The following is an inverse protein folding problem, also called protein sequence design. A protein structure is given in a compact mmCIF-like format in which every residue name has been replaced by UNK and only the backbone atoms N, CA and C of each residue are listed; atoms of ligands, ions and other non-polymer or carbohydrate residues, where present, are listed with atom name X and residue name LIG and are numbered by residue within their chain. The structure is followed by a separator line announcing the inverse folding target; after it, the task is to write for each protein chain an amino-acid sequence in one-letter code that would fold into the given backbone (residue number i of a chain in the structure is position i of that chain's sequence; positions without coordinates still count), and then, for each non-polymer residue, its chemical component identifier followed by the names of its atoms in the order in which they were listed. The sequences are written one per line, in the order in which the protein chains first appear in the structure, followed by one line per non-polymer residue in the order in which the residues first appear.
data_IF_284980212932
#
_entry.id   IF_284980212932
#
_cell.length_a   1.000
_cell.length_b   1.000
_cell.length_c   1.000
_cell.angle_alpha   90.00
_cell.angle_beta   90.00
_cell.angle_gamma   90.00
#
_symmetry.space_group_name_H-M   'P 1'
#
loop_
_entity.id
_entity.type
_entity.pdbx_description
1 polymer ?
#
# COMPACT_ATOMS: atom_id res chain seq x y z
N UNK A 1 -10.12 41.56 13.03
CA UNK A 1 -9.43 40.82 12.19
C UNK A 1 -8.77 39.46 12.96
N UNK A 2 -7.69 39.83 13.77
CA UNK A 2 -7.05 38.97 14.84
C UNK A 2 -7.68 37.50 15.48
N UNK A 3 -9.24 37.66 15.69
CA UNK A 3 -9.69 36.74 16.90
C UNK A 3 -10.74 35.84 15.30
N UNK A 4 -10.89 36.15 14.31
CA UNK A 4 -11.21 35.40 13.27
C UNK A 4 -10.41 34.35 12.77
N UNK A 5 -8.94 35.90 12.15
CA UNK A 5 -8.06 34.68 11.87
C UNK A 5 -7.68 33.72 13.00
N UNK A 6 -7.33 33.52 14.33
CA UNK A 6 -6.97 32.53 14.99
C UNK A 6 -8.54 31.57 15.22
N UNK A 7 -9.49 31.82 15.17
CA UNK A 7 -10.33 30.25 14.81
C UNK A 7 -10.23 29.89 13.56
N UNK A 8 -10.12 30.56 12.61
CA UNK A 8 -9.44 29.87 11.04
C UNK A 8 -8.31 29.01 11.26
N UNK A 9 -7.29 29.58 11.84
CA UNK A 9 -6.05 28.70 12.73
C UNK A 9 -6.37 27.12 13.63
N UNK A 10 -6.85 27.65 13.97
CA UNK A 10 -7.45 26.78 14.89
C UNK A 10 -8.00 25.74 14.46
N UNK A 11 -9.28 25.68 13.33
CA UNK A 11 -10.20 25.19 12.66
C UNK A 11 -9.07 24.37 11.61
N UNK A 12 -8.15 25.12 11.01
CA UNK A 12 -7.55 24.52 9.48
C UNK A 12 -6.39 23.26 10.46
N UNK A 13 -5.99 23.54 12.25
CA UNK A 13 -5.39 22.63 12.46
C UNK A 13 -5.71 21.51 13.06
N UNK A 14 -7.30 21.61 12.90
CA UNK A 14 -7.93 20.64 13.96
C UNK A 14 -8.55 20.09 12.20
N UNK A 15 -8.57 20.23 11.96
CA UNK A 15 -9.00 19.61 10.47
C UNK A 15 -7.64 19.06 9.96
N UNK A 16 -6.29 19.27 9.89
CA UNK A 16 -5.23 18.76 9.41
C UNK A 16 -4.35 17.04 10.52
N UNK A 17 -5.05 17.77 11.48
CA UNK A 17 -4.77 16.17 12.78
C UNK A 17 -5.88 15.43 12.20
N UNK A 18 -7.11 15.52 12.31
CA UNK A 18 -8.51 14.87 11.89
C UNK A 18 -7.90 13.61 10.82
N UNK A 19 -7.27 14.39 9.30
CA UNK A 19 -7.02 13.94 8.29
C UNK A 19 -5.87 12.98 8.68
N UNK A 20 -4.38 13.51 9.18
CA UNK A 20 -3.48 12.57 9.93
C UNK A 20 -4.01 11.92 10.74
N UNK A 21 -4.70 11.44 11.67
CA UNK A 21 -5.16 10.38 12.17
C UNK A 21 -5.90 9.40 11.53
N UNK A 22 -6.17 10.05 10.57
CA UNK A 22 -7.14 8.96 9.44
C UNK A 22 -6.24 8.56 8.54
N UNK A 23 -4.94 9.34 7.89
CA UNK A 23 -3.88 8.45 7.32
C UNK A 23 -3.26 7.59 8.24
N UNK A 24 -2.85 8.08 9.81
CA UNK A 24 -2.66 6.79 10.50
C UNK A 24 -2.90 5.71 10.42
N UNK A 25 -4.47 5.90 10.79
CA UNK A 25 -5.31 4.42 11.30
C UNK A 25 -5.77 4.00 9.59
N UNK A 26 -5.28 4.67 8.37
CA UNK A 26 -5.32 4.19 7.34
C UNK A 26 -4.50 2.90 6.93
N UNK A 27 -3.16 3.36 7.49
CA UNK A 27 -1.67 3.26 7.41
C UNK A 27 -1.67 1.93 8.05
N UNK A 28 -1.94 1.68 9.12
CA UNK A 28 -2.51 0.91 10.28
C UNK A 28 -2.89 -0.88 9.46
N UNK A 29 -3.93 -0.15 8.75
CA UNK A 29 -4.92 -1.27 8.13
C UNK A 29 -3.94 -1.63 6.89
N UNK A 30 -3.09 -1.11 6.90
CA UNK A 30 -2.35 -1.53 5.27
C UNK A 30 -2.97 -0.89 4.38
N UNK A 31 -3.77 -0.33 4.33
CA UNK A 31 -4.90 0.35 3.23
C UNK A 31 -3.53 1.49 1.84
N UNK A 32 -4.13 1.59 1.33
CA UNK A 32 -3.26 2.70 -0.10
C UNK A 32 -3.48 3.90 0.52
N UNK A 33 -2.77 4.53 1.11
CA UNK A 33 -2.85 6.05 1.81
C UNK A 33 -1.83 7.06 0.07
N UNK A 34 -2.00 8.12 0.87
CA UNK A 34 -1.38 9.13 -0.05
C UNK A 34 0.20 8.92 0.60
N UNK A 35 0.49 8.63 1.59
CA UNK A 35 1.83 8.58 1.68
C UNK A 35 1.97 7.31 0.96
N UNK A 36 1.82 6.02 1.08
CA UNK A 36 2.47 4.84 -0.34
C UNK A 36 1.99 4.98 -1.62
N UNK A 37 1.04 5.87 -1.66
CA UNK A 37 0.63 6.65 -3.11
C UNK A 37 2.36 7.44 -3.08
N UNK A 38 2.41 8.37 -2.75
CA UNK A 38 3.77 9.44 -2.89
C UNK A 38 4.74 8.42 -3.19
N UNK A 39 5.00 7.70 -2.34
CA UNK A 39 6.36 6.42 -2.32
C UNK A 39 6.49 6.08 -2.93
N UNK A 40 5.03 5.33 -3.90
CA UNK A 40 5.21 4.45 -5.26
C UNK A 40 5.68 5.45 -6.39
N UNK A 41 4.99 6.66 -6.57
CA UNK A 41 5.13 7.32 -7.67
C UNK A 41 6.71 7.98 -7.37
N UNK A 42 7.43 8.33 -6.21
CA UNK A 42 8.51 8.49 -6.17
C UNK A 42 9.68 7.36 -6.55
N UNK A 43 8.94 6.04 -6.18
CA UNK A 43 9.52 4.84 -6.33
C UNK A 43 9.40 4.65 -8.42
N UNK A 44 8.50 5.52 -8.78
CA UNK A 44 8.39 5.00 -10.06
C UNK A 44 7.31 3.52 -10.77
N UNK A 45 7.21 3.12 -9.47
CA UNK A 45 6.18 1.54 -9.60
C UNK A 45 4.73 1.54 -9.49
N UNK A 46 4.70 0.54 -10.32
CA UNK A 46 3.11 0.30 -11.19
C UNK A 46 2.18 0.37 -10.09
N UNK A 47 1.09 0.83 -10.37
CA UNK A 47 -0.05 0.47 -9.91
C UNK A 47 -0.43 -0.56 -9.74
N UNK A 48 -1.18 -1.79 -8.97
CA UNK A 48 -1.41 -2.86 -9.10
C UNK A 48 -2.56 -3.53 -8.32
N UNK A 49 -3.40 -4.27 -8.84
CA UNK A 49 -5.03 -4.55 -8.45
C UNK A 49 -4.77 -6.04 -8.82
N UNK A 50 -5.18 -6.89 -7.63
CA UNK A 50 -5.66 -8.29 -7.32
C UNK A 50 -7.17 -8.08 -5.93
N UNK A 51 -7.78 -9.53 -6.51
CA UNK A 51 -9.04 -9.15 -6.17
C UNK A 51 -9.79 -8.20 -5.41
N UNK A 52 -10.11 -7.63 -7.07
CA UNK A 52 -10.49 -6.05 -6.69
C UNK A 52 -10.22 -5.10 -5.69
N UNK A 53 -9.25 -5.03 -5.19
CA UNK A 53 -8.66 -4.25 -4.46
C UNK A 53 -7.15 -3.49 -4.99
N UNK A 54 -7.02 -2.50 -4.65
CA UNK A 54 -5.05 -1.57 -5.07
C UNK A 54 -4.34 -2.23 -3.81
N UNK A 55 -3.19 -2.37 -4.24
CA UNK A 55 -2.28 -2.91 -3.37
C UNK A 55 -1.73 -1.84 -2.83
N UNK A 56 -1.03 -1.51 -1.57
CA UNK A 56 -0.44 -0.65 -1.05
C UNK A 56 1.34 -1.13 -1.24
N UNK A 57 1.80 -0.01 -2.24
CA UNK A 57 3.25 0.21 -2.29
C UNK A 57 3.58 0.08 -1.09
N UNK A 58 5.08 -0.51 -0.38
CA UNK A 58 5.50 -0.80 0.64
C UNK A 58 6.99 -0.11 0.30
N UNK A 59 7.78 -1.16 -0.48
CA UNK A 59 9.35 -0.45 -0.96
C UNK A 59 9.56 -1.46 -2.23
N UNK A 60 10.75 -0.83 -2.29
CA UNK A 60 11.60 -1.96 -3.47
C UNK A 60 12.76 -2.87 -2.69
N UNK A 61 12.68 -3.94 -3.08
CA UNK A 61 13.62 -5.08 -2.01
C UNK A 61 14.10 -5.95 -3.35
N UNK A 62 15.13 -6.03 -2.66
CA UNK A 62 16.33 -6.93 -3.84
C UNK A 62 16.28 -8.84 -2.92
N UNK A 63 15.62 -9.37 -3.76
CA UNK A 63 15.10 -11.28 -3.42
C UNK A 63 16.42 -12.11 -3.66
N UNK A 64 17.48 -11.22 -4.28
CA UNK A 64 18.86 -12.82 -4.25
C UNK A 64 18.27 -13.47 -5.18
N UNK A 65 18.68 -14.90 -4.81
CA UNK A 65 18.43 -16.10 -5.15
C UNK A 65 17.42 -16.80 -4.41
N UNK A 66 16.13 -16.10 -4.28
CA UNK A 66 15.24 -16.27 -3.52
C UNK A 66 14.01 -16.99 -5.19
N UNK A 67 13.50 -18.03 -5.08
CA UNK A 67 12.75 -18.63 -5.72
C UNK A 67 10.90 -17.65 -5.54
N UNK A 68 11.05 -16.93 -6.52
CA UNK A 68 8.84 -16.82 -6.68
C UNK A 68 8.44 -17.23 -7.42
N UNK A 69 7.21 -17.51 -6.71
CA UNK A 69 6.28 -18.19 -7.63
C UNK A 69 5.24 -17.19 -8.48
N UNK A 70 5.05 -17.24 -9.68
CA UNK A 70 3.92 -16.46 -10.43
C UNK A 70 2.48 -16.36 -9.77
N UNK A 71 1.92 -14.86 -9.79
CA UNK A 71 0.72 -14.99 -9.24
C UNK A 71 -0.35 -14.62 -10.30
N UNK A 72 -1.28 -15.74 -10.24
CA UNK A 72 -2.67 -15.57 -11.39
C UNK A 72 -3.84 -14.57 -11.24
N UNK A 73 -3.65 -14.18 -10.09
CA UNK A 73 -4.74 -13.88 -9.74
C UNK A 73 -5.12 -12.00 -10.08
N UNK A 74 -3.48 -11.64 -10.73
CA UNK A 74 -3.31 -10.41 -10.99
C UNK A 74 -4.22 -9.79 -12.05
N UNK A 75 -4.64 -8.34 -11.43
CA UNK A 75 -5.71 -7.24 -12.24
C UNK A 75 -4.71 -6.56 -13.42
N UNK A 76 -5.55 -5.66 -14.01
CA UNK A 76 -5.05 -4.53 -14.91
C UNK A 76 -3.78 -5.26 -15.58
N UNK A 77 -3.18 -4.10 -16.09
CA UNK A 77 -1.90 -4.20 -17.17
C UNK A 77 -0.42 -5.17 -16.71
N UNK A 78 -0.43 -5.21 -14.86
CA UNK A 78 0.74 -5.43 -14.68
C UNK A 78 0.68 -7.41 -14.13
N UNK A 79 -0.48 -7.42 -14.64
CA UNK A 79 -0.95 -9.06 -13.74
C UNK A 79 -0.11 -10.25 -14.08
N UNK A 80 0.90 -10.02 -15.46
CA UNK A 80 1.93 -11.08 -15.88
C UNK A 80 3.09 -11.19 -15.17
N UNK A 81 2.96 -10.01 -14.33
CA UNK A 81 4.49 -9.34 -13.57
C UNK A 81 4.30 -9.55 -12.59
N UNK A 82 3.47 -10.09 -11.51
CA UNK A 82 3.17 -9.87 -9.98
C UNK A 82 3.86 -11.81 -9.61
N UNK A 83 4.81 -11.55 -8.69
CA UNK A 83 5.11 -12.96 -7.75
C UNK A 83 4.54 -12.77 -6.64
N UNK A 84 4.96 -14.22 -5.82
CA UNK A 84 4.84 -14.20 -4.49
C UNK A 84 5.78 -14.97 -3.58
N UNK A 85 5.81 -15.14 -2.91
CA UNK A 85 7.29 -15.88 -1.75
C UNK A 85 6.00 -17.42 -1.89
N UNK A 86 6.43 -18.78 -2.63
CA UNK A 86 5.65 -19.95 -2.05
C UNK A 86 5.67 -19.99 -0.59
N UNK A 87 4.57 -21.04 0.30
CA UNK A 87 4.33 -21.16 0.72
C UNK A 87 3.04 -20.66 1.16
N UNK A 88 2.07 -20.98 2.54
CA UNK A 88 0.57 -21.01 2.68
C UNK A 88 0.70 -18.87 3.09
N UNK A 89 -0.75 -18.99 2.84
CA UNK A 89 -1.36 -18.72 2.75
C UNK A 89 -2.65 -18.32 1.44
N UNK A 90 -3.31 -19.12 1.30
CA UNK A 90 -4.57 -18.71 -0.11
C UNK A 90 -4.74 -17.04 -0.52
N UNK A 91 -3.90 -16.46 0.42
CA UNK A 91 -4.16 -15.12 -0.27
C UNK A 91 -2.61 -14.44 0.24
N UNK A 92 -1.28 -14.16 -0.65
CA UNK A 92 -0.27 -13.86 -0.10
C UNK A 92 -0.40 -12.48 0.15
N UNK A 93 0.27 -12.30 1.61
CA UNK A 93 0.58 -11.60 2.42
C UNK A 93 0.92 -10.00 1.58
N UNK A 94 2.43 -10.89 0.43
CA UNK A 94 3.13 -9.70 -0.06
C UNK A 94 2.92 -10.02 -1.57
N UNK A 95 3.08 -8.99 -2.23
CA UNK A 95 3.35 -9.42 -3.94
C UNK A 95 4.81 -8.65 -4.41
N UNK A 96 5.19 -8.92 -5.16
CA UNK A 96 6.24 -8.86 -5.82
C UNK A 96 6.19 -8.26 -7.48
N UNK A 97 6.62 -7.32 -7.35
CA UNK A 97 6.54 -7.12 -9.18
C UNK A 97 8.18 -6.33 -9.37
N UNK A 98 8.49 -7.52 -10.91
CA UNK A 98 9.71 -7.21 -11.13
C UNK A 98 10.25 -5.44 -11.34
N UNK A 99 11.41 -5.18 -11.26
CA UNK A 99 11.60 -3.51 -11.73
C UNK A 99 12.83 -4.04 -12.10
N UNK A 100 14.28 -4.80 -12.14
CA UNK A 100 15.36 -4.59 -12.57
C UNK A 100 16.25 -5.81 -12.00
N UNK A 101 16.91 -6.43 -12.92
CA UNK A 101 17.77 -7.62 -11.88
C UNK A 101 17.17 -8.59 -11.25
N UNK A 102 17.56 -8.23 -9.71
CA UNK A 102 17.13 -9.11 -8.58
C UNK A 102 16.36 -8.26 -8.07
N UNK A 103 16.09 -6.65 -8.26
CA UNK A 103 15.21 -5.72 -7.48
C UNK A 103 13.28 -5.85 -7.60
N UNK A 104 12.88 -6.17 -6.97
CA UNK A 104 11.31 -5.97 -6.82
C UNK A 104 10.58 -5.25 -6.30
N UNK A 105 9.90 -4.56 -6.73
CA UNK A 105 8.74 -3.75 -5.78
C UNK A 105 7.93 -4.80 -5.22
N UNK A 106 7.80 -4.30 -3.43
CA UNK A 106 7.01 -4.73 -2.88
C UNK A 106 5.38 -4.13 -2.24
N UNK A 107 4.72 -5.14 -2.79
CA UNK A 107 3.27 -4.42 -2.13
C UNK A 107 2.44 -5.61 -1.05
N UNK A 108 1.85 -4.57 -0.85
CA UNK A 108 1.63 -5.48 0.71
C UNK A 108 -0.11 -5.33 0.33
N UNK A 109 -1.05 -6.51 0.84
CA UNK A 109 -2.42 -6.82 0.72
C UNK A 109 -2.85 -5.96 1.96
N UNK A 110 -3.93 -4.97 1.39
CA UNK A 110 -4.67 -4.32 2.32
C UNK A 110 -5.69 -5.39 3.20
N UNK A 111 -5.24 -5.37 4.48
CA UNK A 111 -6.37 -6.02 5.41
C UNK A 111 -6.99 -5.69 5.49
N UNK A 112 -8.37 -6.17 5.60
CA UNK A 112 -9.68 -6.40 6.15
C UNK A 112 -9.80 -6.41 7.68
N UNK A 113 -9.68 -5.71 8.98
CA UNK A 113 -9.62 -6.28 10.07
C UNK A 113 -11.43 -6.43 9.62
N UNK A 114 -12.00 -7.86 9.51
CA UNK A 114 -12.84 -8.87 10.31
C UNK A 114 -12.66 -8.49 12.06
N UNK A 115 -13.35 -7.75 12.35
CA UNK A 115 -14.07 -7.80 13.77
C UNK A 115 -14.71 -8.97 13.78
N UNK A 116 -14.16 -10.22 13.89
CA UNK A 116 -14.67 -11.38 14.98
C UNK A 116 -14.96 -10.74 15.92
N UNK A 117 -16.19 -10.78 16.83
CA UNK A 117 -17.22 -10.68 17.69
C UNK A 117 -16.43 -10.85 19.06
N UNK A 118 -16.59 -9.69 19.56
CA UNK A 118 -16.37 -10.47 21.34
C UNK A 118 -18.00 -9.95 21.42
#
# INVERSE_FOLDING_TARGET
MRRRALKWTLAIGALFVIYMSTELFLMYQVKPTIYSTAKRWAAHAPEIEAYGQKWAYVDTVDIGTSTLTKFTEGEGPYKEQMYYFPGRPVRPAFIFVHKTGTEYYKYHLPTFIFFHGV
#
